data_IF_477121340003
#
_entry.id   IF_477121340003
#
_cell.length_a   1.000
_cell.length_b   1.000
_cell.length_c   1.000
_cell.angle_alpha   90.00
_cell.angle_beta   90.00
_cell.angle_gamma   90.00
#
_symmetry.space_group_name_H-M   'P 1'
#
loop_
_entity.id
_entity.type
_entity.pdbx_description
1 polymer ?
#
# COMPACT_ATOMS: atom_id res chain seq x y z
N UNK A 1 3.29 0.92 11.25
CA UNK A 1 4.17 1.02 10.44
C UNK A 1 5.22 -0.01 11.04
N UNK A 2 4.74 -0.95 11.82
CA UNK A 2 5.64 -2.23 11.85
C UNK A 2 5.59 -3.19 10.78
N UNK A 3 4.91 -3.29 9.74
CA UNK A 3 4.60 -4.24 8.68
C UNK A 3 5.67 -3.74 7.85
N UNK A 4 6.40 -2.59 7.83
CA UNK A 4 7.26 -2.46 6.44
C UNK A 4 8.73 -3.53 6.61
N UNK A 5 9.46 -4.13 5.68
CA UNK A 5 10.30 -5.21 5.63
C UNK A 5 11.35 -3.99 6.30
N UNK A 6 12.44 -3.86 7.12
CA UNK A 6 13.64 -3.13 7.70
C UNK A 6 14.71 -3.03 6.76
N UNK A 7 15.37 -4.08 5.64
CA UNK A 7 15.63 -4.54 4.23
C UNK A 7 15.56 -3.56 3.11
N UNK A 8 14.13 -3.01 3.62
CA UNK A 8 13.20 -2.21 2.34
C UNK A 8 13.70 -0.32 3.00
N UNK A 9 13.34 -0.31 4.61
CA UNK A 9 13.39 0.81 4.95
C UNK A 9 14.71 1.54 5.39
N UNK A 10 15.47 0.27 5.70
CA UNK A 10 17.05 0.99 6.50
C UNK A 10 17.36 1.78 5.16
N UNK A 11 17.81 1.25 4.40
CA UNK A 11 18.74 1.42 3.39
C UNK A 11 18.51 2.61 2.87
N UNK A 12 16.56 3.15 2.25
CA UNK A 12 16.43 4.34 2.31
C UNK A 12 16.70 5.31 3.35
N UNK A 13 16.34 5.19 4.53
CA UNK A 13 16.74 5.93 5.48
C UNK A 13 17.81 6.35 5.77
N UNK A 14 18.64 5.67 5.32
CA UNK A 14 20.84 5.94 5.40
C UNK A 14 21.02 6.90 4.16
N UNK A 15 20.43 7.04 3.14
CA UNK A 15 20.00 8.30 1.92
C UNK A 15 19.41 9.40 1.71
N UNK A 16 17.98 9.11 2.46
CA UNK A 16 17.22 10.22 2.51
C UNK A 16 16.40 10.31 3.94
N UNK A 17 15.77 11.33 4.72
CA UNK A 17 15.15 11.16 5.62
C UNK A 17 13.65 10.48 5.15
N UNK A 18 12.99 9.57 5.94
CA UNK A 18 11.82 9.00 5.66
C UNK A 18 10.89 9.29 6.48
N UNK A 19 9.79 9.55 6.28
CA UNK A 19 8.60 9.26 6.89
C UNK A 19 7.59 8.11 7.31
N UNK A 20 7.01 7.37 7.81
CA UNK A 20 6.36 5.93 7.77
C UNK A 20 5.36 6.92 8.82
N UNK A 21 4.34 6.46 8.52
CA UNK A 21 2.81 7.31 9.11
C UNK A 21 2.02 5.95 9.16
N UNK A 22 1.60 6.13 10.38
CA UNK A 22 0.16 5.09 11.04
C UNK A 22 -1.08 5.71 10.70
N UNK A 23 -1.97 5.17 9.06
CA UNK A 23 -3.12 5.84 9.21
C UNK A 23 -4.11 6.19 10.28
N UNK A 24 -4.80 7.45 10.26
CA UNK A 24 -5.83 7.68 11.24
C UNK A 24 -7.31 6.64 11.18
N UNK A 25 -6.53 6.54 12.51
CA UNK A 25 -7.49 4.96 13.58
C UNK A 25 -6.24 3.52 13.49
N UNK A 26 -5.48 3.59 13.18
CA UNK A 26 -4.44 2.92 13.13
C UNK A 26 -3.12 2.73 13.74
N UNK A 27 -3.00 1.89 14.20
CA UNK A 27 -1.73 1.68 14.99
C UNK A 27 -1.75 2.59 16.24
N UNK A 28 -0.39 3.45 16.60
CA UNK A 28 -0.34 4.82 16.86
C UNK A 28 -0.74 6.10 16.71
N UNK A 29 -1.83 6.07 15.53
CA UNK A 29 -2.65 7.08 15.05
C UNK A 29 -4.41 7.28 15.35
N UNK A 30 -4.53 8.23 16.44
CA UNK A 30 -5.71 9.02 16.89
C UNK A 30 -6.66 8.66 15.82
N UNK A 31 -7.95 9.48 16.02
CA UNK A 31 -8.96 9.17 14.91
C UNK A 31 -9.83 8.42 14.83
N UNK A 32 -10.06 8.84 13.44
CA UNK A 32 -10.47 7.28 12.94
C UNK A 32 -10.36 7.21 10.90
N UNK A 33 -10.48 6.22 10.57
CA UNK A 33 -10.14 5.54 9.55
C UNK A 33 -11.52 6.08 8.63
N UNK A 34 -11.11 6.95 7.44
CA UNK A 34 -11.79 7.21 6.62
C UNK A 34 -12.38 6.80 5.69
N UNK A 35 -13.68 6.86 5.40
CA UNK A 35 -14.65 6.09 4.65
C UNK A 35 -14.10 5.49 3.00
N UNK A 36 -13.10 6.75 2.55
CA UNK A 36 -12.80 6.60 0.99
C UNK A 36 -11.20 6.75 1.11
N UNK A 37 -10.43 6.20 0.22
CA UNK A 37 -9.16 6.44 -0.28
C UNK A 37 -8.51 8.22 -0.67
N UNK A 38 -9.75 9.02 -0.63
CA UNK A 38 -9.21 10.07 -1.03
C UNK A 38 -9.00 10.91 -0.03
N UNK A 39 -10.40 10.68 0.91
CA UNK A 39 -9.83 10.94 2.38
C UNK A 39 -8.50 10.72 3.20
N UNK A 40 -7.74 9.43 3.24
CA UNK A 40 -6.82 9.00 3.47
C UNK A 40 -5.99 9.56 3.28
N UNK A 41 -5.98 9.99 1.48
CA UNK A 41 -4.77 10.80 1.03
C UNK A 41 -4.93 12.46 1.19
N UNK A 42 -6.26 13.04 1.73
CA UNK A 42 -6.11 14.14 2.34
C UNK A 42 -5.40 14.13 3.47
N UNK A 43 -5.18 13.49 4.37
CA UNK A 43 -4.92 12.70 5.74
C UNK A 43 -3.55 13.29 5.34
N UNK A 44 -3.13 12.36 4.73
CA UNK A 44 -1.17 12.30 4.42
C UNK A 44 -0.92 13.71 4.02
N UNK A 45 -1.36 14.10 3.05
CA UNK A 45 -1.25 15.42 2.39
C UNK A 45 -1.32 16.61 3.75
N UNK A 46 -2.35 16.47 4.21
CA UNK A 46 -2.25 17.58 5.78
C UNK A 46 -0.96 17.29 6.64
N UNK A 47 -1.11 16.27 7.04
CA UNK A 47 0.12 15.55 7.82
C UNK A 47 1.58 16.28 6.92
N UNK A 48 1.94 16.04 6.01
CA UNK A 48 3.11 16.56 5.00
C UNK A 48 3.11 18.06 4.77
N UNK A 49 2.04 18.81 4.77
CA UNK A 49 2.32 20.17 4.85
C UNK A 49 2.16 20.52 6.15
N UNK A 50 1.96 19.64 7.61
CA UNK A 50 1.77 20.24 8.53
C UNK A 50 3.81 20.02 8.97
N UNK A 51 4.02 19.09 8.99
CA UNK A 51 5.76 18.61 8.97
C UNK A 51 6.79 19.08 8.28
N UNK A 52 6.33 19.61 7.14
CA UNK A 52 6.98 19.82 6.13
C UNK A 52 6.72 21.65 5.96
N UNK A 53 5.76 21.83 5.85
CA UNK A 53 5.33 23.17 5.27
C UNK A 53 4.41 22.75 3.88
N UNK A 54 3.78 23.70 3.57
CA UNK A 54 2.56 23.81 2.12
C UNK A 54 3.55 23.66 0.92
N UNK A 55 4.63 24.65 0.80
CA UNK A 55 5.43 24.14 -0.19
C UNK A 55 5.98 22.79 -0.55
N UNK A 56 6.73 22.00 0.45
CA UNK A 56 7.04 20.91 -0.05
C UNK A 56 6.81 19.58 -0.99
N UNK A 57 7.86 19.38 -1.73
CA UNK A 57 7.12 18.35 -2.41
C UNK A 57 7.98 16.95 -1.53
N UNK A 58 7.28 15.83 -1.91
CA UNK A 58 7.35 14.61 -1.33
C UNK A 58 7.67 13.54 -2.17
N UNK A 59 9.03 12.06 -2.49
CA UNK A 59 8.77 11.09 -2.51
C UNK A 59 7.87 10.22 -2.35
N UNK A 60 6.77 9.52 -2.96
CA UNK A 60 5.44 9.14 -2.57
C UNK A 60 5.71 7.40 -2.73
N UNK A 61 5.65 6.53 -1.91
CA UNK A 61 5.81 5.16 -1.76
C UNK A 61 4.61 4.87 -1.79
N UNK A 62 4.04 3.72 -1.92
CA UNK A 62 3.10 3.04 -1.42
C UNK A 62 2.49 1.83 -2.10
N UNK A 63 2.18 0.55 -0.87
CA UNK A 63 2.32 -0.53 -1.17
C UNK A 63 0.81 -0.44 -1.13
N UNK A 64 0.17 -1.77 -1.62
CA UNK A 64 -1.17 -2.56 -1.66
C UNK A 64 -1.97 -0.95 -1.06
N UNK A 65 -3.27 -1.15 -0.30
CA UNK A 65 -3.68 -0.17 -0.40
C UNK A 65 -3.41 1.08 -0.03
N UNK A 66 -2.17 0.87 0.25
CA UNK A 66 -1.46 2.58 0.05
C UNK A 66 -0.85 2.86 -1.30
N UNK A 67 -0.90 2.16 -1.81
CA UNK A 67 -0.91 2.21 -3.42
C UNK A 67 -2.03 3.35 -3.92
N UNK A 68 -3.17 2.55 -3.48
CA UNK A 68 -4.28 3.48 -3.96
C UNK A 68 -4.26 4.55 -3.57
N UNK A 69 -3.71 4.75 -2.56
CA UNK A 69 -4.25 6.09 -1.61
C UNK A 69 -2.95 7.26 -2.13
N UNK A 70 -1.75 6.90 -2.78
CA UNK A 70 -0.96 7.41 -3.24
C UNK A 70 -1.07 8.04 -4.40
N UNK A 71 -1.69 6.81 -5.52
CA UNK A 71 -2.45 7.23 -6.88
C UNK A 71 -3.04 8.94 -6.55
N UNK A 72 -4.10 8.59 -5.63
CA UNK A 72 -5.05 9.68 -5.21
C UNK A 72 -4.56 10.62 -4.65
N UNK A 73 -3.59 10.77 -3.93
CA UNK A 73 -2.66 12.24 -3.37
C UNK A 73 -1.69 12.76 -4.59
N UNK A 74 -1.07 11.94 -5.47
CA UNK A 74 -0.48 12.43 -6.37
C UNK A 74 -1.69 13.24 -7.99
N UNK A 75 -2.60 12.55 -7.01
CA UNK A 75 -4.01 13.53 -8.77
C UNK A 75 -4.78 14.46 -8.15
N UNK A 76 -4.55 14.30 -6.91
CA UNK A 76 -5.42 15.36 -5.88
C UNK A 76 -4.75 16.43 -5.33
N UNK A 77 -3.23 16.33 -5.37
CA UNK A 77 -2.27 16.98 -4.70
C UNK A 77 -1.15 16.99 -5.20
N UNK A 78 -1.22 17.28 -7.22
CA UNK A 78 -0.05 17.45 -7.50
C UNK A 78 1.26 17.90 -7.25
N UNK A 79 0.46 19.22 -6.78
CA UNK A 79 2.42 20.11 -5.77
C UNK A 79 3.12 19.47 -5.29
N UNK A 80 2.33 18.25 -4.16
CA UNK A 80 3.04 17.61 -3.39
C UNK A 80 3.78 16.64 -3.41
N UNK A 81 3.73 15.80 -4.61
CA UNK A 81 4.39 14.22 -5.06
C UNK A 81 5.08 14.94 -6.63
N UNK A 82 6.30 14.05 -5.54
CA UNK A 82 7.55 14.79 -6.96
C UNK A 82 7.78 13.54 -7.91
N UNK A 83 8.07 12.12 -6.90
CA UNK A 83 7.81 10.97 -7.80
C UNK A 83 6.74 9.71 -7.01
N UNK A 84 6.28 9.04 -7.49
CA UNK A 84 5.46 7.81 -7.61
C UNK A 84 6.11 6.72 -7.35
N UNK A 85 6.05 5.55 -6.01
CA UNK A 85 6.39 3.85 -6.41
C UNK A 85 5.15 3.49 -5.83
N UNK A 86 4.65 2.67 -7.03
CA UNK A 86 3.30 2.17 -6.95
C UNK A 86 3.92 0.15 -6.60
N UNK A 87 3.45 -0.09 -5.73
CA UNK A 87 4.28 -1.79 -5.27
C UNK A 87 2.92 -2.32 -4.60
N UNK A 88 2.92 -3.53 -5.17
CA UNK A 88 1.84 -4.55 -5.06
C UNK A 88 -0.02 -4.03 -4.84
N UNK A 89 -0.32 -2.81 -5.95
CA UNK A 89 -1.08 -2.48 -6.13
C UNK A 89 -1.97 -2.36 -6.89
N UNK A 90 -3.11 -1.68 -7.18
CA UNK A 90 -4.31 -1.43 -8.21
C UNK A 90 -4.71 0.22 -8.40
N UNK A 91 -5.11 0.53 -9.52
CA UNK A 91 -6.05 1.60 -9.54
C UNK A 91 -7.73 1.29 -9.45
N UNK A 92 -8.29 1.91 -9.49
CA UNK A 92 -9.58 2.16 -8.97
C UNK A 92 -10.19 1.15 -10.33
N UNK A 93 -11.43 1.15 -10.09
CA UNK A 93 -12.29 -0.10 -11.10
C UNK A 93 -12.28 0.93 -12.38
N UNK A 94 -12.02 0.03 -13.67
CA UNK A 94 -11.88 0.14 -14.74
C UNK A 94 -11.31 -1.41 -15.67
N UNK A 95 -11.37 -1.04 -17.25
CA UNK A 95 -11.30 -1.30 -18.44
C UNK A 95 -9.99 -2.33 -17.77
N UNK A 96 -10.18 -3.67 -17.83
CA UNK A 96 -8.66 -4.67 -17.64
C UNK A 96 -8.55 -5.01 -16.06
N UNK A 97 -9.19 -4.10 -15.20
CA UNK A 97 -8.48 -3.83 -13.92
C UNK A 97 -9.50 -4.88 -13.39
N UNK A 98 -8.54 -6.74 -12.46
CA UNK A 98 -9.46 -7.71 -12.38
C UNK A 98 -9.01 -7.74 -10.77
N UNK A 99 -9.68 -7.52 -9.53
CA UNK A 99 -9.44 -7.24 -8.37
C UNK A 99 -9.15 -9.16 -8.44
N UNK A 100 -8.35 -9.15 -7.09
CA UNK A 100 -8.06 -10.76 -6.35
C UNK A 100 -9.24 -11.53 -6.10
N UNK A 101 -9.56 -12.37 -7.90
CA UNK A 101 -10.92 -12.70 -7.56
C UNK A 101 -11.74 -13.26 -5.94
N UNK A 102 -10.35 -14.48 -5.21
CA UNK A 102 -11.03 -14.59 -3.74
C UNK A 102 -10.74 -13.88 -2.49
N UNK A 103 -9.87 -13.07 -2.58
CA UNK A 103 -9.47 -12.14 -1.70
C UNK A 103 -8.54 -13.05 -0.51
N UNK A 104 -8.13 -14.49 -0.88
CA UNK A 104 -8.05 -15.05 0.08
C UNK A 104 -6.47 -15.13 0.53
N UNK A 105 -6.21 -14.05 0.31
CA UNK A 105 -5.11 -14.10 1.01
C UNK A 105 -5.06 -13.14 2.21
N UNK A 106 -6.36 -11.97 2.40
CA UNK A 106 -6.66 -11.06 3.45
C UNK A 106 -7.57 -11.77 4.12
N UNK A 107 -8.47 -12.85 3.12
CA UNK A 107 -9.19 -13.76 4.45
C UNK A 107 -8.69 -14.55 5.27
N UNK A 108 -7.13 -15.13 5.00
CA UNK A 108 -6.45 -15.77 5.68
C UNK A 108 -5.76 -14.84 6.79
N UNK A 109 -5.20 -13.59 6.12
CA UNK A 109 -4.58 -12.68 7.08
C UNK A 109 -5.41 -12.38 8.53
N UNK A 110 -7.17 -12.01 8.07
CA UNK A 110 -7.89 -11.69 8.69
C UNK A 110 -8.34 -12.82 9.73
N UNK A 111 -8.24 -14.20 9.65
CA UNK A 111 -8.84 -15.42 10.18
C UNK A 111 -7.40 -15.76 11.43
N UNK A 112 -6.00 -15.24 10.64
CA UNK A 112 -5.01 -15.90 11.74
C UNK A 112 -5.52 -15.34 13.14
N UNK A 113 -5.10 -15.93 13.86
CA UNK A 113 -4.87 -16.17 15.65
C UNK A 113 -3.81 -16.24 15.97
N UNK A 114 -3.00 -16.78 15.28
CA UNK A 114 -1.36 -17.23 16.01
C UNK A 114 -0.29 -16.27 14.64
N UNK A 115 1.14 -16.37 15.40
CA UNK A 115 2.17 -15.78 14.65
C UNK A 115 2.37 -16.76 13.98
N UNK A 116 2.19 -17.96 13.58
CA UNK A 116 2.31 -19.03 12.81
C UNK A 116 1.62 -18.81 11.73
N UNK A 117 0.18 -18.93 12.01
CA UNK A 117 -1.10 -18.54 10.95
C UNK A 117 -0.96 -17.14 10.45
N UNK A 118 -0.05 -16.06 11.11
CA UNK A 118 -0.12 -15.13 10.14
C UNK A 118 1.18 -15.50 9.29
N UNK A 119 2.56 -15.93 9.95
CA UNK A 119 3.57 -15.84 8.43
C UNK A 119 3.15 -16.55 7.33
N UNK A 120 2.22 -17.84 8.05
CA UNK A 120 1.33 -18.37 6.59
C UNK A 120 0.87 -17.61 5.74
N UNK A 121 -0.07 -16.84 6.41
CA UNK A 121 -1.25 -16.12 5.75
C UNK A 121 -0.15 -15.25 4.55
N UNK A 122 1.14 -14.49 5.71
CA UNK A 122 2.11 -13.71 4.78
C UNK A 122 2.56 -14.35 3.51
N UNK A 123 3.49 -15.19 3.88
CA UNK A 123 4.08 -15.94 3.14
C UNK A 123 3.15 -16.11 1.08
N UNK A 124 2.51 -16.50 1.40
CA UNK A 124 1.18 -17.35 0.69
C UNK A 124 0.83 -15.65 -0.03
N UNK A 125 -0.20 -15.08 0.78
CA UNK A 125 -0.19 -13.73 0.30
C UNK A 125 0.46 -12.91 -0.75
N UNK A 126 2.01 -12.72 -0.16
CA UNK A 126 2.79 -11.83 -0.82
C UNK A 126 3.99 -12.74 -1.60
N UNK A 127 3.91 -14.13 -1.72
CA UNK A 127 5.18 -14.60 -2.41
C UNK A 127 4.43 -15.11 -3.02
N UNK A 128 5.60 -16.24 -4.16
CA UNK A 128 5.23 -17.09 -5.37
C UNK A 128 5.23 -18.35 -4.65
N UNK A 129 3.92 -18.99 -4.28
CA UNK A 129 4.53 -20.75 -3.69
C UNK A 129 4.88 -21.51 -4.63
N UNK A 130 4.85 -21.64 -5.77
CA UNK A 130 5.27 -22.77 -6.65
C UNK A 130 6.85 -22.21 -6.85
N UNK A 131 7.65 -21.04 -6.25
CA UNK A 131 8.85 -20.52 -6.52
C UNK A 131 9.76 -20.76 -5.11
N UNK A 132 10.76 -21.90 -5.21
CA UNK A 132 11.42 -22.32 -3.93
C UNK A 132 11.74 -21.07 -3.24
N UNK A 133 12.78 -19.82 -4.34
CA UNK A 133 13.45 -19.06 -3.86
C UNK A 133 12.49 -17.63 -3.90
N UNK A 134 10.90 -17.70 -4.09
CA UNK A 134 10.39 -17.02 -3.76
C UNK A 134 10.25 -17.14 -1.59
N UNK A 135 9.63 -18.56 -1.72
CA UNK A 135 9.46 -19.27 -0.33
C UNK A 135 10.52 -18.32 0.63
N UNK A 136 11.56 -18.79 -0.06
CA UNK A 136 12.71 -18.39 0.85
C UNK A 136 12.83 -17.00 1.22
N UNK A 137 12.67 -16.55 0.21
CA UNK A 137 12.69 -14.81 0.55
C UNK A 137 11.37 -14.42 0.94
N UNK A 138 10.62 -15.26 1.15
CA UNK A 138 9.55 -15.13 2.23
C UNK A 138 9.52 -14.81 3.42
N UNK A 139 9.99 -16.36 3.91
CA UNK A 139 10.76 -16.84 4.90
C UNK A 139 11.42 -15.50 6.00
N UNK A 140 12.49 -15.46 5.11
CA UNK A 140 13.16 -14.30 5.41
C UNK A 140 12.86 -12.40 5.48
N UNK A 141 12.06 -12.61 4.96
CA UNK A 141 11.44 -11.06 4.98
C UNK A 141 10.74 -11.12 6.33
N UNK A 142 9.64 -11.83 6.58
CA UNK A 142 8.80 -12.29 7.77
C UNK A 142 9.76 -12.30 8.90
N UNK A 143 10.86 -13.17 8.91
CA UNK A 143 11.83 -13.23 10.09
C UNK A 143 12.44 -11.61 10.73
N UNK A 144 12.70 -10.74 9.49
CA UNK A 144 13.12 -9.15 8.98
C UNK A 144 12.25 -8.89 10.09
N UNK A 145 11.22 -8.34 9.32
CA UNK A 145 9.48 -7.80 9.98
C UNK A 145 9.09 -8.14 11.55
N UNK A 146 8.88 -9.71 12.00
CA UNK A 146 8.94 -9.85 13.30
C UNK A 146 9.68 -10.44 14.18
N UNK A 147 10.86 -10.45 14.17
CA UNK A 147 11.84 -10.72 14.75
C UNK A 147 13.19 -9.59 14.89
N UNK A 148 13.37 -8.81 13.73
CA UNK A 148 15.01 -8.41 13.43
C UNK A 148 14.74 -6.40 13.22
N UNK A 149 14.30 -5.89 14.01
CA UNK A 149 14.14 -4.68 14.35
C UNK A 149 15.52 -3.95 15.32
N UNK A 150 15.93 -3.12 15.08
CA UNK A 150 17.07 -2.49 15.49
C UNK A 150 16.53 -1.85 17.04
N UNK A 151 15.02 -1.42 17.04
CA UNK A 151 14.56 -0.64 18.45
C UNK A 151 13.64 -2.02 19.29
N UNK A 152 14.68 -2.97 19.53
CA UNK A 152 14.47 -3.70 20.65
C UNK A 152 13.85 -3.89 21.96
N UNK A 153 13.37 -2.46 22.01
CA UNK A 153 12.52 -2.04 23.30
C UNK A 153 11.59 -1.01 23.04
N UNK A 154 10.86 -1.07 21.68
CA UNK A 154 9.66 -0.90 21.06
C UNK A 154 8.54 -1.84 20.79
N UNK A 155 7.07 -2.04 21.84
CA UNK A 155 6.38 -2.80 21.73
C UNK A 155 5.79 -2.66 20.37
N UNK A 156 5.77 -4.01 19.56
CA UNK A 156 4.63 -4.26 18.41
C UNK A 156 3.46 -3.27 18.58
N UNK A 157 2.90 -2.47 17.64
CA UNK A 157 1.14 -1.85 17.44
C UNK A 157 0.78 -3.31 17.61
N UNK A 158 -0.24 -3.34 18.52
CA UNK A 158 -1.81 -4.58 18.61
C UNK A 158 -2.10 -4.90 16.71
N UNK A 159 -2.51 -6.03 15.96
CA UNK A 159 -2.76 -5.92 15.16
C UNK A 159 -4.11 -4.83 15.30
N UNK A 160 -4.64 -4.36 13.97
CA UNK A 160 -5.90 -3.42 13.82
C UNK A 160 -7.04 -4.05 14.33
N UNK A 161 -7.74 -3.19 15.20
CA UNK A 161 -8.83 -3.63 16.16
C UNK A 161 -10.11 -3.96 14.66
N UNK A 162 -11.09 -4.74 14.76
CA UNK A 162 -12.01 -5.19 14.18
C UNK A 162 -13.06 -3.90 13.68
N UNK A 163 -13.30 -2.67 14.09
CA UNK A 163 -14.04 -1.64 13.70
C UNK A 163 -12.71 -0.78 12.75
N UNK A 164 -12.17 -0.34 12.82
CA UNK A 164 -11.27 0.11 11.92
C UNK A 164 -10.38 -0.76 11.30
N UNK A 165 -10.25 -1.94 11.14
CA UNK A 165 -10.30 -3.28 9.77
C UNK A 165 -11.11 -3.10 8.65
N UNK A 166 -12.33 -3.00 9.46
CA UNK A 166 -13.89 -3.21 8.53
C UNK A 166 -14.22 -1.59 7.52
N UNK A 167 -13.86 -0.86 8.43
CA UNK A 167 -13.58 0.53 7.81
C UNK A 167 -12.67 0.45 6.48
N UNK A 168 -11.43 0.02 6.37
CA UNK A 168 -10.68 -0.52 5.99
C UNK A 168 -11.15 -0.74 4.33
N UNK A 169 -11.19 -2.18 5.11
CA UNK A 169 -12.02 -3.09 3.85
C UNK A 169 -13.42 -2.33 2.86
N UNK A 170 -13.94 -1.56 3.71
CA UNK A 170 -15.70 -0.44 2.97
C UNK A 170 -14.89 -0.14 1.71
N UNK A 171 -13.76 1.12 2.64
CA UNK A 171 -13.21 1.67 1.26
C UNK A 171 -12.46 0.68 0.36
N UNK A 172 -12.15 0.20 0.84
CA UNK A 172 -11.38 -0.89 -0.85
C UNK A 172 -12.19 -1.24 -1.35
N UNK A 173 -13.39 -1.42 -1.14
CA UNK A 173 -14.70 -2.14 -1.75
C UNK A 173 -15.36 -1.11 -2.17
N UNK A 174 -15.88 -0.11 -2.14
CA UNK A 174 -16.20 1.45 -2.42
C UNK A 174 -15.15 2.15 -3.47
N UNK A 175 -14.09 1.92 -3.41
CA UNK A 175 -12.70 2.05 -4.58
C UNK A 175 -12.75 1.28 -5.79
N UNK A 176 -13.18 -0.01 -5.25
CA UNK A 176 -13.35 -1.01 -6.54
C UNK A 176 -15.13 -1.24 -7.23
N UNK A 177 -16.18 -0.08 -6.57
CA UNK A 177 -17.35 -0.38 -6.99
C UNK A 177 -17.08 0.99 -8.16
N UNK A 178 -17.91 0.21 -9.44
CA UNK A 178 -18.18 1.45 -10.97
C UNK A 178 -19.26 2.43 -10.52
N UNK A 179 -19.58 2.46 -9.14
CA UNK A 179 -20.74 3.50 -8.89
C UNK A 179 -20.22 4.46 -8.44
N UNK A 180 -19.12 4.23 -7.49
CA UNK A 180 -17.97 5.42 -7.64
C UNK A 180 -16.74 5.76 -7.75
N UNK A 181 -17.27 5.25 -9.40
CA UNK A 181 -15.73 5.67 -10.20
C UNK A 181 -15.15 6.82 -10.48
N UNK A 182 -16.23 7.49 -10.46
CA UNK A 182 -15.94 9.52 -10.17
C UNK A 182 -14.98 9.26 -9.15
N UNK A 183 -14.78 8.63 -8.17
CA UNK A 183 -14.39 8.92 -6.91
C UNK A 183 -12.73 8.46 -6.74
N UNK A 184 -12.57 7.61 -8.23
CA UNK A 184 -11.07 6.59 -8.43
C UNK A 184 -10.26 7.27 -8.70
N UNK A 185 -9.01 6.45 -8.94
CA UNK A 185 -7.87 7.05 -9.91
C UNK A 185 -7.74 6.28 -11.45
N UNK A 186 -8.48 5.15 -11.80
CA UNK A 186 -8.32 4.74 -12.71
C UNK A 186 -8.56 6.07 -14.00
N UNK A 187 -9.70 6.59 -14.72
CA UNK A 187 -10.04 7.21 -15.35
C UNK A 187 -8.83 8.99 -15.67
N UNK A 188 -8.69 8.95 -14.34
CA UNK A 188 -7.98 10.31 -13.96
C UNK A 188 -6.02 9.70 -13.84
N UNK A 189 -5.53 8.50 -14.15
CA UNK A 189 -4.40 8.12 -14.40
C UNK A 189 -3.24 9.18 -15.56
N UNK A 190 -4.24 9.05 -16.24
CA UNK A 190 -3.64 10.29 -17.49
C UNK A 190 -3.00 11.36 -17.40
N UNK A 191 -3.63 12.02 -16.24
CA UNK A 191 -3.25 13.03 -15.35
C UNK A 191 -2.02 13.39 -14.92
N UNK A 192 -1.67 12.22 -14.72
CA UNK A 192 -0.18 12.15 -13.74
C UNK A 192 0.85 13.00 -14.91
N UNK A 193 1.52 13.36 -14.17
CA UNK A 193 2.47 14.37 -14.82
C UNK A 193 4.04 14.37 -14.51
N UNK A 194 4.07 13.18 -13.95
CA UNK A 194 5.44 12.89 -12.97
C UNK A 194 5.54 11.28 -13.27
N UNK A 195 7.22 11.03 -12.56
CA UNK A 195 7.80 10.27 -12.54
C UNK A 195 7.01 9.39 -11.89
N UNK A 196 6.30 7.88 -12.72
CA UNK A 196 6.06 6.58 -11.65
C UNK A 196 6.95 5.73 -12.12
N UNK A 197 7.22 5.09 -11.20
CA UNK A 197 7.84 3.59 -10.71
C UNK A 197 6.53 2.58 -10.31
N UNK A 198 6.29 1.76 -11.44
CA UNK A 198 5.18 0.20 -10.70
C UNK A 198 6.06 -0.84 -10.82
N UNK A 199 6.21 -1.31 -9.81
CA UNK A 199 6.81 -2.57 -8.67
C UNK A 199 5.54 -3.54 -8.39
N UNK A 200 4.86 -4.03 -9.43
CA UNK A 200 3.52 -4.83 -9.27
C UNK A 200 4.58 -6.09 -9.69
N UNK A 201 4.26 -7.54 -8.92
CA UNK A 201 4.22 -9.08 -9.45
C UNK A 201 3.84 -9.43 -10.99
N UNK A 202 4.66 -10.41 -10.96
CA UNK A 202 3.90 -11.38 -12.61
C UNK A 202 2.48 -10.89 -12.41
N UNK A 203 1.54 -11.57 -13.68
CA UNK A 203 0.06 -11.54 -13.18
C UNK A 203 -0.35 -13.10 -12.38
N UNK A 204 0.02 -13.74 -11.92
CA UNK A 204 -0.13 -14.41 -11.20
C UNK A 204 -0.13 -14.43 -9.54
N UNK A 205 0.49 -13.18 -9.18
CA UNK A 205 0.13 -12.93 -7.50
C UNK A 205 -1.24 -12.53 -7.81
N UNK A 206 -2.10 -12.75 -6.57
CA UNK A 206 -3.09 -12.36 -5.94
C UNK A 206 -3.68 -10.95 -5.51
N UNK A 207 -2.52 -10.08 -6.04
CA UNK A 207 -2.67 -8.84 -6.59
C UNK A 207 -2.42 -8.51 -8.12
N UNK A 208 -3.52 -7.51 -8.53
CA UNK A 208 -3.61 -7.28 -9.91
C UNK A 208 -2.28 -6.68 -10.33
N UNK A 209 -2.53 -6.71 -11.77
CA UNK A 209 -2.19 -5.86 -12.71
C UNK A 209 -3.31 -6.09 -13.93
N UNK A 210 -3.32 -4.63 -14.31
CA UNK A 210 -3.16 -4.35 -15.93
C UNK A 210 -2.23 -3.52 -16.18
N UNK A 211 -1.54 -3.59 -16.73
CA UNK A 211 -1.24 -2.26 -17.68
C UNK A 211 -0.61 -3.40 -19.11
N UNK A 212 -1.54 -3.24 -20.19
CA UNK A 212 -1.09 -3.95 -21.64
C UNK A 212 0.04 -3.42 -21.82
N UNK A 213 1.42 -4.34 -22.69
CA UNK A 213 2.51 -3.43 -23.27
C UNK A 213 2.44 -2.16 -24.18
N UNK A 214 1.34 -1.64 -24.95
CA UNK A 214 1.06 -1.22 -25.62
C UNK A 214 0.38 0.67 -25.35
N UNK A 215 0.67 1.12 -24.58
CA UNK A 215 1.01 2.55 -24.38
C UNK A 215 2.28 3.24 -24.50
N UNK A 216 2.92 2.47 -24.64
CA UNK A 216 4.44 3.59 -24.50
C UNK A 216 4.96 3.33 -26.18
N UNK A 217 4.35 3.93 -27.11
CA UNK A 217 4.56 4.19 -28.55
C UNK A 217 4.03 5.71 -28.55
N UNK A 218 5.03 6.97 -28.31
CA UNK A 218 5.42 7.90 -29.29
C UNK A 218 4.85 9.34 -29.41
N UNK A 219 5.84 10.03 -29.73
CA UNK A 219 7.14 10.32 -30.35
C UNK A 219 7.92 11.10 -28.72
#
# INVERSE_FOLDING_TARGET
MDHWDPALVNPLAAQRPVLLIDNAGVGRSEGEVPDTFAGWAAHYSAVIRELLGKSSKVDVLGYSMGGCVAQLMALNAPEQVRRLVLCGTIPSTGDGVKPSPDGKAFKRLKAARTVEEERQAFEEGFFVQRSERSREAGKKAWDRIANNRSDAGEVRCEPVPPGPAHKQALAFVRFMDKKNASEGSYDRLRQLRLPVLIANGEPSSPLPAPLSPNSLASP
#
